data_IF_678654806386
#
_entry.id   IF_678654806386
#
_cell.length_a   1.000
_cell.length_b   1.000
_cell.length_c   1.000
_cell.angle_alpha   90.00
_cell.angle_beta   90.00
_cell.angle_gamma   90.00
#
_symmetry.space_group_name_H-M   'P 1'
#
loop_
_entity.id
_entity.type
_entity.pdbx_description
1 polymer ?
#
# COMPACT_ATOMS: atom_id res chain seq x y z
N UNK A 1 6.83 -11.96 -24.03
CA UNK A 1 6.68 -10.65 -23.07
C UNK A 1 7.68 -10.24 -22.69
N UNK A 2 8.46 -10.09 -22.02
CA UNK A 2 9.73 -9.54 -21.28
C UNK A 2 10.60 -8.78 -22.39
N UNK A 3 10.68 -9.60 -23.93
CA UNK A 3 11.43 -9.18 -24.83
C UNK A 3 10.80 -7.92 -25.45
N UNK A 4 9.19 -8.06 -25.42
CA UNK A 4 8.36 -7.22 -25.87
C UNK A 4 8.40 -5.96 -25.06
N UNK A 5 8.21 -6.04 -23.89
CA UNK A 5 8.22 -5.17 -22.70
C UNK A 5 9.55 -4.35 -22.98
N UNK A 6 10.54 -4.86 -22.94
CA UNK A 6 11.97 -4.18 -23.29
C UNK A 6 12.14 -3.58 -24.74
N UNK A 7 11.51 -4.10 -25.66
CA UNK A 7 11.47 -3.15 -27.06
C UNK A 7 10.49 -1.75 -27.09
N UNK A 8 9.52 -1.80 -25.74
CA UNK A 8 9.00 -0.93 -25.65
C UNK A 8 9.64 0.50 -25.57
N UNK A 9 9.35 1.74 -26.22
CA UNK A 9 9.53 3.17 -25.19
C UNK A 9 9.70 3.23 -24.31
N UNK A 10 10.84 4.45 -23.83
CA UNK A 10 10.81 4.19 -22.42
C UNK A 10 9.73 6.01 -21.88
N UNK A 11 9.24 5.28 -20.82
CA UNK A 11 8.17 6.79 -20.58
C UNK A 11 9.06 7.43 -19.62
N UNK A 12 8.83 8.48 -20.02
CA UNK A 12 9.66 9.81 -19.60
C UNK A 12 9.41 9.74 -17.56
N UNK A 13 10.45 9.65 -16.76
CA UNK A 13 10.73 9.23 -15.42
C UNK A 13 9.73 10.85 -14.88
N UNK A 14 8.47 11.42 -15.00
CA UNK A 14 8.38 12.51 -14.12
C UNK A 14 7.62 12.10 -12.49
N UNK A 15 7.62 13.11 -12.16
CA UNK A 15 7.63 13.01 -9.86
C UNK A 15 5.69 12.25 -10.03
N UNK A 16 5.17 12.27 -10.99
CA UNK A 16 3.44 11.75 -11.08
C UNK A 16 3.58 10.91 -11.28
N UNK A 17 4.67 9.81 -11.78
CA UNK A 17 4.03 8.47 -12.74
C UNK A 17 3.35 7.53 -11.52
N UNK A 18 2.27 7.30 -11.84
CA UNK A 18 2.23 6.08 -10.51
C UNK A 18 2.27 4.66 -11.56
N UNK A 19 3.71 3.97 -10.96
CA UNK A 19 3.92 2.95 -11.56
C UNK A 19 2.88 1.85 -11.69
N UNK A 20 2.04 1.97 -10.32
CA UNK A 20 1.11 0.86 -10.01
C UNK A 20 0.10 0.77 -10.90
N UNK A 21 -0.38 2.29 -11.36
CA UNK A 21 -1.60 1.88 -11.93
C UNK A 21 -1.24 1.96 -13.50
N UNK A 22 0.60 2.24 -13.86
CA UNK A 22 0.67 1.34 -15.57
C UNK A 22 0.68 0.10 -15.43
N UNK A 23 1.20 -0.62 -14.49
CA UNK A 23 1.12 -1.88 -14.71
C UNK A 23 -0.40 -2.80 -14.43
N UNK A 24 -1.24 -1.89 -13.86
CA UNK A 24 -2.90 -2.49 -13.47
C UNK A 24 -3.35 -2.18 -14.75
N UNK A 25 -2.91 -1.08 -16.01
CA UNK A 25 -3.37 -0.46 -17.03
C UNK A 25 -3.57 -1.39 -18.71
N UNK A 26 -1.39 -1.90 -17.97
CA UNK A 26 -0.88 -2.71 -19.36
C UNK A 26 -0.50 -4.17 -18.61
N UNK A 27 -1.39 -4.68 -17.85
CA UNK A 27 -1.25 -5.88 -17.24
C UNK A 27 -1.62 -7.45 -17.77
N UNK A 28 -3.01 -6.83 -18.72
CA UNK A 28 -3.66 -7.86 -19.81
C UNK A 28 -2.70 -8.06 -21.14
N UNK A 29 -1.88 -6.79 -21.13
CA UNK A 29 -0.45 -7.31 -22.57
C UNK A 29 -0.05 -8.03 -21.30
N UNK A 30 0.82 -7.75 -20.36
CA UNK A 30 1.53 -7.75 -20.26
C UNK A 30 1.65 -8.99 -18.16
N UNK A 31 0.75 -9.95 -18.53
CA UNK A 31 -0.10 -10.78 -17.41
C UNK A 31 1.38 -11.46 -16.38
N UNK A 32 2.41 -12.04 -17.06
CA UNK A 32 3.24 -12.60 -16.35
C UNK A 32 3.87 -11.45 -15.62
N UNK A 33 4.60 -10.71 -16.07
CA UNK A 33 5.34 -9.53 -15.53
C UNK A 33 4.56 -8.85 -14.27
N UNK A 34 3.47 -8.55 -15.12
CA UNK A 34 2.47 -7.70 -14.01
C UNK A 34 2.03 -8.62 -12.62
N UNK A 35 2.23 -9.90 -12.52
CA UNK A 35 2.05 -10.72 -11.38
C UNK A 35 3.65 -9.93 -10.53
N UNK A 36 4.64 -10.06 -11.20
CA UNK A 36 6.00 -10.45 -10.84
C UNK A 36 6.38 -8.71 -10.71
N UNK A 37 5.72 -7.75 -10.97
CA UNK A 37 5.90 -6.50 -10.73
C UNK A 37 4.92 -5.81 -9.85
N UNK A 38 4.04 -6.57 -9.76
CA UNK A 38 3.05 -5.93 -8.22
C UNK A 38 3.50 -7.02 -6.84
N UNK A 39 4.51 -8.05 -7.16
CA UNK A 39 4.74 -8.66 -6.16
C UNK A 39 5.88 -7.99 -5.57
N UNK A 40 7.43 -7.11 -6.28
CA UNK A 40 7.93 -6.06 -6.21
C UNK A 40 7.53 -5.32 -5.83
N UNK A 41 6.82 -4.29 -6.38
CA UNK A 41 6.09 -2.88 -5.77
C UNK A 41 5.41 -3.11 -4.46
N UNK A 42 4.39 -4.01 -4.48
CA UNK A 42 3.73 -4.10 -3.17
C UNK A 42 5.26 -4.17 -1.91
N UNK A 43 6.07 -4.78 -2.19
CA UNK A 43 7.29 -4.88 -0.92
C UNK A 43 7.84 -3.42 -1.20
N UNK A 44 7.96 -2.80 -1.72
CA UNK A 44 8.53 -1.33 -1.93
C UNK A 44 7.64 -0.19 -0.93
N UNK A 45 6.24 -0.84 -1.43
CA UNK A 45 5.56 0.26 -0.42
C UNK A 45 4.97 -0.14 0.79
N UNK A 46 5.43 -1.34 1.17
CA UNK A 46 5.25 -2.14 2.82
C UNK A 46 6.49 -1.48 3.26
N UNK A 47 7.68 -1.57 2.80
CA UNK A 47 9.14 -0.72 2.95
C UNK A 47 9.38 0.60 3.33
N UNK A 48 8.47 1.29 2.77
CA UNK A 48 8.41 3.18 2.71
C UNK A 48 7.16 3.26 3.79
N UNK A 49 6.29 2.48 3.76
CA UNK A 49 4.88 2.60 4.88
C UNK A 49 5.82 2.27 6.28
N UNK A 50 6.71 1.06 6.47
CA UNK A 50 7.39 0.58 7.59
C UNK A 50 8.06 1.65 7.91
N UNK A 51 8.72 2.41 7.22
CA UNK A 51 9.83 3.22 7.63
C UNK A 51 9.29 4.30 8.16
N UNK A 52 8.42 4.69 7.30
CA UNK A 52 7.44 5.66 7.69
C UNK A 52 6.44 5.76 9.52
N UNK A 53 5.97 4.74 9.14
CA UNK A 53 5.26 4.31 10.55
C UNK A 53 6.05 4.43 11.75
N UNK A 54 7.51 3.76 12.08
CA UNK A 54 8.61 3.39 12.61
C UNK A 54 8.82 4.33 13.09
N UNK A 55 9.24 5.64 11.68
CA UNK A 55 9.84 6.83 11.93
C UNK A 55 8.83 7.61 12.79
N UNK A 56 7.31 7.84 12.17
CA UNK A 56 6.53 8.49 12.95
C UNK A 56 6.14 8.08 14.65
N UNK A 57 6.61 6.30 14.80
CA UNK A 57 6.39 5.69 16.18
C UNK A 57 7.36 6.00 17.20
N UNK A 58 8.54 6.95 16.67
CA UNK A 58 10.09 7.10 17.30
C UNK A 58 9.41 8.77 18.41
N UNK A 59 8.57 9.01 17.50
CA UNK A 59 8.00 10.23 18.69
C UNK A 59 6.98 9.95 19.32
N UNK A 60 6.19 9.01 19.54
CA UNK A 60 5.02 7.98 20.39
C UNK A 60 6.14 7.27 21.54
N UNK A 61 6.80 7.16 21.58
CA UNK A 61 7.72 6.41 22.57
C UNK A 61 8.74 7.60 23.16
N UNK A 62 8.02 8.42 24.05
CA UNK A 62 8.26 9.13 25.40
C UNK A 62 8.74 7.70 26.54
N UNK A 63 9.18 8.38 27.81
CA UNK A 63 10.03 7.33 28.23
C UNK A 63 8.87 6.97 29.13
N UNK A 64 7.98 7.79 29.50
CA UNK A 64 7.11 7.08 29.95
C UNK A 64 5.82 5.79 29.84
N UNK A 65 6.57 5.02 28.38
CA UNK A 65 5.55 4.06 28.18
C UNK A 65 6.66 2.51 27.92
N UNK A 66 7.64 2.82 28.61
CA UNK A 66 8.50 1.07 29.12
C UNK A 66 7.25 0.11 29.61
N UNK A 67 6.47 0.38 29.95
CA UNK A 67 5.54 -0.57 30.58
C UNK A 67 4.40 -1.11 29.98
N UNK A 68 4.28 -0.94 28.84
CA UNK A 68 3.00 -1.66 27.42
C UNK A 68 3.45 -2.41 26.67
N UNK A 69 3.58 -3.88 27.17
CA UNK A 69 3.92 -4.90 26.31
C UNK A 69 3.67 -4.84 25.09
N UNK A 70 4.67 -5.08 24.10
CA UNK A 70 4.68 -5.21 22.55
C UNK A 70 3.79 -6.17 21.96
N UNK A 71 3.08 -7.09 22.75
CA UNK A 71 1.43 -7.58 22.37
C UNK A 71 0.38 -6.11 22.67
N UNK A 72 0.34 -5.00 23.02
CA UNK A 72 -0.71 -4.51 23.56
C UNK A 72 -0.51 -3.02 22.42
N UNK A 73 0.63 -3.07 22.24
CA UNK A 73 0.89 -2.29 21.10
C UNK A 73 0.84 -2.61 19.14
N UNK A 74 0.72 -3.91 19.06
CA UNK A 74 0.61 -5.23 18.24
C UNK A 74 -0.93 -4.66 18.18
N UNK A 75 -1.83 -4.83 19.35
CA UNK A 75 -3.14 -5.22 19.63
C UNK A 75 -3.61 -3.39 19.12
N UNK A 76 -3.20 -2.77 19.86
CA UNK A 76 -3.71 -1.09 19.19
C UNK A 76 -3.49 -1.32 17.63
N UNK A 77 -2.68 -1.25 17.44
CA UNK A 77 -2.01 -1.09 15.63
C UNK A 77 -3.08 -2.31 14.77
N UNK A 78 -3.39 -3.27 15.28
CA UNK A 78 -4.33 -4.29 14.71
C UNK A 78 -5.70 -3.73 14.72
N UNK A 79 -6.13 -3.09 15.73
CA UNK A 79 -7.45 -3.26 16.17
C UNK A 79 -7.81 -1.71 15.41
N UNK A 80 -6.49 -0.42 15.38
CA UNK A 80 -6.88 0.48 14.60
C UNK A 80 -7.18 0.52 12.83
N UNK A 81 -6.08 -0.67 12.49
CA UNK A 81 -5.84 -0.75 10.84
C UNK A 81 -7.45 -1.44 10.63
N UNK A 82 -8.41 -2.40 11.69
CA UNK A 82 -9.65 -3.11 11.19
C UNK A 82 -10.73 -1.69 11.07
N UNK A 83 -10.17 -1.17 12.34
CA UNK A 83 -11.76 0.43 12.23
C UNK A 83 -11.80 1.30 10.82
N UNK A 84 -10.24 1.33 10.66
CA UNK A 84 -10.04 2.15 9.44
C UNK A 84 -10.64 1.45 8.26
N UNK A 85 -10.31 0.48 7.98
CA UNK A 85 -10.93 -0.52 6.72
C UNK A 85 -12.17 -0.84 6.43
N UNK A 86 -12.84 -0.91 7.98
CA UNK A 86 -14.33 -0.63 8.39
C UNK A 86 -14.92 0.21 7.96
N UNK A 87 -14.68 1.49 8.59
CA UNK A 87 -14.66 2.30 7.58
C UNK A 87 -14.89 2.65 6.90
N UNK A 88 -13.90 2.53 5.95
CA UNK A 88 -13.75 2.64 4.43
C UNK A 88 -14.97 2.19 3.68
N UNK A 89 -15.02 0.14 4.48
CA UNK A 89 -16.31 -0.28 3.73
C UNK A 89 -17.42 -0.01 3.62
N UNK A 90 -17.71 0.82 5.26
CA UNK A 90 -18.81 1.50 5.18
C UNK A 90 -19.45 2.64 4.38
N UNK A 91 -18.42 3.71 4.30
CA UNK A 91 -17.93 5.04 3.38
C UNK A 91 -18.55 4.22 2.12
N UNK A 92 -17.88 2.99 1.54
CA UNK A 92 -18.36 2.48 -0.17
C UNK A 92 -19.77 1.64 0.47
N UNK A 93 -20.22 1.25 1.16
CA UNK A 93 -21.13 0.37 1.18
C UNK A 93 -22.34 2.06 1.15
N UNK A 94 -22.79 2.99 1.41
CA UNK A 94 -23.28 4.34 1.77
C UNK A 94 -23.16 4.52 0.14
N UNK A 95 -22.33 4.73 -0.47
CA UNK A 95 -22.49 5.40 -1.88
C UNK A 95 -23.11 4.52 -2.88
N UNK A 96 -23.30 3.25 -2.60
CA UNK A 96 -24.46 2.24 -3.27
C UNK A 96 -25.44 2.36 -2.83
N UNK A 97 -25.90 2.73 -1.77
CA UNK A 97 -27.66 2.81 -1.51
C UNK A 97 -28.18 4.10 -1.93
N UNK A 98 -27.38 4.76 -2.62
CA UNK A 98 -27.71 6.44 -2.49
C UNK A 98 -27.98 6.40 -3.90
N UNK A 99 -28.07 5.63 -4.69
CA UNK A 99 -28.29 5.43 -6.21
C UNK A 99 -29.59 4.50 -6.59
N UNK A 100 -30.63 4.84 -5.91
CA UNK A 100 -31.94 3.93 -6.41
C UNK A 100 -33.37 5.03 -5.51
#
# INVERSE_FOLDING_TARGET
ELDHYLAEDTIPRTTEFDLLLWWKLNGLKYPTLQAIARDFLAILVTSEASESAFSSGGRLIDPHRSRLHYSTVEAMMCSRSWIMEDMERGIRGSILYDVH
#
